data_IF_875093549587
#
_entry.id   IF_875093549587
#
_cell.length_a   1.000
_cell.length_b   1.000
_cell.length_c   1.000
_cell.angle_alpha   90.00
_cell.angle_beta   90.00
_cell.angle_gamma   90.00
#
_symmetry.space_group_name_H-M   'P 1'
#
loop_
_entity.id
_entity.type
_entity.pdbx_description
1 polymer ?
#
# COMPACT_ATOMS: atom_id res chain seq x y z
N UNK A 1 -0.53 -66.72 -8.65
CA UNK A 1 -1.05 -65.42 -8.61
C UNK A 1 -0.29 -64.69 -8.84
N UNK A 2 -0.09 -63.92 -9.73
CA UNK A 2 1.32 -62.81 -9.75
C UNK A 2 0.55 -61.85 -11.05
N UNK A 3 0.00 -60.70 -10.53
CA UNK A 3 0.19 -59.58 -11.87
C UNK A 3 -0.39 -59.20 -13.17
N UNK A 4 -0.95 -58.21 -13.50
CA UNK A 4 -0.42 -57.03 -13.59
C UNK A 4 -1.60 -56.39 -13.78
N UNK A 5 -2.24 -55.09 -13.10
CA UNK A 5 -3.10 -54.28 -13.36
C UNK A 5 -2.78 -53.33 -14.48
N UNK A 6 -2.52 -53.55 -15.52
CA UNK A 6 -2.60 -52.84 -16.70
C UNK A 6 -3.50 -51.71 -17.31
N UNK A 7 -2.93 -50.67 -16.26
CA UNK A 7 -3.08 -49.43 -15.99
C UNK A 7 -2.80 -48.99 -17.40
N UNK A 8 -4.38 -48.46 -18.25
CA UNK A 8 -4.11 -48.04 -19.67
C UNK A 8 -4.17 -46.47 -19.66
N UNK A 9 -3.16 -46.12 -19.20
CA UNK A 9 -3.02 -44.62 -19.15
C UNK A 9 -3.15 -44.55 -21.33
N UNK A 10 -3.76 -43.55 -21.61
CA UNK A 10 -4.05 -43.65 -22.86
C UNK A 10 -2.79 -42.53 -23.25
N UNK A 11 -1.90 -43.11 -24.25
CA UNK A 11 -0.68 -42.33 -24.69
C UNK A 11 -0.83 -40.97 -24.98
N UNK A 12 -2.34 -40.69 -25.47
CA UNK A 12 -2.80 -39.58 -25.66
C UNK A 12 -3.01 -38.41 -23.87
N UNK A 13 -2.67 -38.88 -23.29
CA UNK A 13 -2.88 -37.50 -21.91
C UNK A 13 -1.30 -37.11 -21.79
N UNK A 14 -0.26 -37.62 -22.34
CA UNK A 14 1.46 -37.73 -21.91
C UNK A 14 1.83 -36.28 -22.76
N UNK A 15 1.11 -36.06 -24.18
CA UNK A 15 1.74 -34.79 -24.78
C UNK A 15 0.65 -33.57 -24.60
N UNK A 16 -0.02 -33.86 -23.55
CA UNK A 16 -1.34 -32.46 -23.34
C UNK A 16 0.10 -31.75 -21.71
N UNK A 17 0.63 -32.76 -21.47
CA UNK A 17 1.38 -32.51 -19.76
C UNK A 17 2.18 -31.24 -20.02
N UNK A 18 3.22 -31.36 -21.46
CA UNK A 18 4.07 -30.21 -20.99
C UNK A 18 3.69 -28.88 -22.11
N UNK A 19 2.77 -29.07 -22.57
CA UNK A 19 2.23 -28.01 -23.47
C UNK A 19 0.96 -27.24 -22.36
N UNK A 20 0.24 -27.54 -21.44
CA UNK A 20 -0.57 -27.39 -20.39
C UNK A 20 0.69 -26.15 -19.51
N UNK A 21 1.27 -27.14 -19.00
CA UNK A 21 2.30 -26.84 -18.24
C UNK A 21 2.95 -25.11 -18.60
N UNK A 22 3.52 -25.30 -19.52
CA UNK A 22 4.36 -23.90 -20.53
C UNK A 22 3.08 -22.97 -20.31
N UNK A 23 2.09 -23.33 -21.10
CA UNK A 23 0.79 -22.15 -21.07
C UNK A 23 0.57 -21.66 -19.71
N UNK A 24 0.58 -22.12 -18.30
CA UNK A 24 -0.05 -21.99 -17.59
C UNK A 24 0.98 -21.10 -17.02
N UNK A 25 2.36 -21.61 -17.11
CA UNK A 25 3.77 -21.10 -16.71
C UNK A 25 4.05 -19.55 -17.11
N UNK A 26 3.45 -19.22 -18.71
CA UNK A 26 3.55 -18.09 -19.12
C UNK A 26 2.54 -17.32 -18.83
N UNK A 27 1.48 -17.61 -18.39
CA UNK A 27 -0.09 -16.89 -17.79
C UNK A 27 0.74 -15.93 -16.18
N UNK A 28 1.82 -17.59 -15.97
CA UNK A 28 1.63 -16.31 -14.13
C UNK A 28 3.03 -15.86 -14.11
N UNK A 29 4.05 -15.77 -14.83
CA UNK A 29 4.95 -14.85 -15.69
C UNK A 29 4.58 -13.85 -15.69
N UNK A 30 3.51 -13.76 -16.74
CA UNK A 30 2.66 -12.11 -17.38
C UNK A 30 1.62 -11.82 -15.90
N UNK A 31 1.54 -12.40 -15.31
CA UNK A 31 1.06 -12.06 -14.01
C UNK A 31 1.78 -11.60 -13.23
N UNK A 32 2.67 -11.63 -13.30
CA UNK A 32 3.66 -11.52 -11.85
C UNK A 32 4.41 -9.44 -12.46
N UNK A 33 4.46 -10.17 -13.91
CA UNK A 33 5.46 -8.76 -14.61
C UNK A 33 4.19 -7.54 -14.48
N UNK A 34 3.11 -7.94 -14.71
CA UNK A 34 1.91 -7.08 -15.29
C UNK A 34 1.83 -6.45 -13.51
N UNK A 35 1.85 -7.15 -12.03
CA UNK A 35 1.19 -7.12 -10.94
C UNK A 35 2.48 -5.92 -10.31
N UNK A 36 4.15 -6.48 -11.24
CA UNK A 36 4.90 -5.88 -10.78
C UNK A 36 4.94 -4.03 -11.28
N UNK A 37 4.61 -3.88 -12.55
CA UNK A 37 4.61 -2.64 -13.09
C UNK A 37 3.18 -1.86 -12.34
N UNK A 38 2.40 -2.69 -12.30
CA UNK A 38 0.77 -1.86 -11.62
C UNK A 38 1.36 -1.55 -10.37
N UNK A 39 2.12 -2.31 -9.13
CA UNK A 39 2.56 -2.14 -8.28
C UNK A 39 3.44 -0.46 -8.47
N UNK A 40 4.45 -0.64 -9.26
CA UNK A 40 5.38 0.22 -9.22
C UNK A 40 4.61 1.50 -9.77
N UNK A 41 3.81 1.55 -10.73
CA UNK A 41 2.88 2.87 -11.17
C UNK A 41 2.10 3.15 -9.91
N UNK A 42 1.58 2.25 -9.06
CA UNK A 42 0.54 2.81 -8.01
C UNK A 42 1.37 3.31 -7.19
N UNK A 43 2.69 2.76 -6.49
CA UNK A 43 3.53 3.31 -5.76
C UNK A 43 3.88 4.75 -6.27
N UNK A 44 4.51 5.27 -7.40
CA UNK A 44 4.49 6.47 -8.38
C UNK A 44 3.77 7.36 -8.46
N UNK A 45 2.27 7.05 -8.10
CA UNK A 45 1.46 8.01 -8.35
C UNK A 45 0.79 8.05 -6.60
N UNK A 46 1.07 7.25 -5.86
CA UNK A 46 1.17 7.01 -4.44
C UNK A 46 1.74 8.09 -3.70
N UNK A 47 3.23 8.33 -4.29
CA UNK A 47 4.22 8.52 -3.38
C UNK A 47 4.43 9.62 -3.84
N UNK A 48 3.91 10.38 -5.49
CA UNK A 48 3.68 11.80 -5.38
C UNK A 48 2.17 12.28 -4.48
N UNK A 49 1.75 11.94 -3.82
CA UNK A 49 1.55 12.11 -2.67
C UNK A 49 1.97 12.00 -1.41
N UNK A 50 2.65 13.34 -0.97
CA UNK A 50 3.49 13.64 0.52
C UNK A 50 2.79 12.63 1.59
N UNK A 51 3.51 11.51 1.53
CA UNK A 51 2.98 10.96 3.01
C UNK A 51 3.31 12.44 3.96
N UNK A 52 2.16 13.14 3.92
CA UNK A 52 1.65 13.93 4.76
C UNK A 52 1.49 12.73 6.21
N UNK A 53 2.45 12.62 6.37
CA UNK A 53 1.93 12.32 7.91
C UNK A 53 0.43 12.89 8.38
N UNK A 54 -0.01 11.54 8.10
CA UNK A 54 -1.55 11.28 9.06
C UNK A 54 -1.62 11.45 10.37
N UNK A 55 -1.13 12.98 10.79
CA UNK A 55 -1.09 13.38 12.02
C UNK A 55 -2.13 14.88 12.27
N UNK A 56 -2.25 15.09 11.06
CA UNK A 56 -3.38 16.14 11.48
C UNK A 56 -4.51 16.51 10.27
N UNK A 57 -5.22 15.20 10.22
CA UNK A 57 -6.56 15.40 10.12
C UNK A 57 -7.16 15.66 11.07
N UNK A 58 -6.32 15.94 11.89
CA UNK A 58 -7.62 16.54 13.22
C UNK A 58 -7.49 18.18 12.55
N UNK A 59 -8.89 19.05 12.96
CA UNK A 59 -8.94 20.63 12.64
C UNK A 59 -7.19 20.97 13.01
N UNK A 60 -6.50 22.09 12.83
CA UNK A 60 -5.55 22.70 13.61
C UNK A 60 -6.03 23.20 14.62
N UNK A 61 -5.84 22.70 15.50
CA UNK A 61 -6.20 22.60 16.99
C UNK A 61 -5.43 24.54 17.57
N UNK A 62 -6.65 25.21 17.50
CA UNK A 62 -6.39 26.96 17.58
C UNK A 62 -4.91 26.98 18.46
N UNK A 63 -4.69 25.82 19.67
CA UNK A 63 -3.59 26.03 20.46
C UNK A 63 -1.99 25.59 19.32
N UNK A 64 -2.01 25.13 18.55
CA UNK A 64 -1.07 24.95 17.57
C UNK A 64 -0.22 25.73 17.01
N UNK A 65 -1.45 26.46 16.07
CA UNK A 65 -1.38 27.52 15.70
C UNK A 65 -0.77 28.73 16.97
N UNK A 66 -1.25 29.22 17.84
CA UNK A 66 -0.72 29.51 19.06
C UNK A 66 0.53 29.69 19.00
N UNK A 67 0.81 28.45 19.48
CA UNK A 67 2.41 27.77 19.53
C UNK A 67 3.04 28.10 18.35
N UNK A 68 3.04 27.98 17.26
CA UNK A 68 3.75 28.31 16.30
C UNK A 68 4.03 29.69 16.37
N UNK A 69 3.48 30.76 16.45
CA UNK A 69 3.11 32.39 17.01
C UNK A 69 4.29 32.56 17.62
N UNK A 70 3.77 31.90 18.88
CA UNK A 70 4.64 31.97 20.20
C UNK A 70 6.17 32.10 19.90
N UNK A 71 6.35 30.44 19.33
CA UNK A 71 7.91 30.18 18.86
C UNK A 71 8.11 31.69 17.84
N UNK A 72 7.54 31.93 16.84
CA UNK A 72 8.08 32.97 15.97
C UNK A 72 8.23 34.37 17.10
N UNK A 73 7.64 34.50 17.83
CA UNK A 73 8.29 35.69 18.76
C UNK A 73 6.99 36.60 18.62
N UNK A 74 6.11 36.52 17.68
CA UNK A 74 4.91 37.15 17.15
C UNK A 74 3.67 37.12 18.00
N UNK A 75 3.80 36.54 19.06
CA UNK A 75 2.93 37.02 20.35
C UNK A 75 3.92 37.12 21.54
N UNK A 76 3.06 37.71 22.63
CA UNK A 76 3.60 37.77 24.02
C UNK A 76 3.36 36.27 24.91
N UNK A 77 4.23 36.29 25.93
CA UNK A 77 3.75 34.93 26.33
C UNK A 77 2.05 35.39 27.17
N UNK A 78 2.07 36.74 27.83
CA UNK A 78 0.64 36.64 28.09
C UNK A 78 -0.94 36.89 27.38
N UNK A 79 -0.31 36.90 25.69
CA UNK A 79 -1.38 36.95 24.73
C UNK A 79 -1.45 35.56 24.52
N UNK A 80 -0.39 34.76 24.30
CA UNK A 80 -0.86 33.28 24.42
C UNK A 80 -1.40 32.38 25.79
N UNK A 81 -1.15 32.79 27.01
CA UNK A 81 -1.58 32.08 27.90
C UNK A 81 -3.28 32.67 27.64
N UNK A 82 -3.66 33.86 27.46
CA UNK A 82 -5.13 34.28 27.82
C UNK A 82 -5.63 33.63 26.28
N UNK A 83 -5.17 33.67 24.92
CA UNK A 83 -5.93 32.64 24.01
C UNK A 83 -6.08 31.51 24.46
N UNK A 84 -5.23 30.54 25.13
CA UNK A 84 -5.22 29.18 25.18
C UNK A 84 -6.21 29.21 26.48
N UNK A 85 -6.32 30.07 27.56
CA UNK A 85 -7.45 29.51 28.22
C UNK A 85 -8.55 29.89 27.66
N UNK A 86 -9.09 31.02 26.82
CA UNK A 86 -10.32 31.36 26.03
C UNK A 86 -10.81 30.43 25.56
N UNK A 87 -9.54 29.08 24.07
CA UNK A 87 -9.99 27.78 23.62
C UNK A 87 -10.46 26.90 24.16
N UNK A 88 -9.91 27.07 25.72
CA UNK A 88 -10.48 25.52 26.86
C UNK A 88 -12.09 25.63 27.39
N UNK A 89 -12.78 26.69 27.18
CA UNK A 89 -13.85 26.99 27.71
C UNK A 89 -14.59 26.97 26.55
#
# INVERSE_FOLDING_TARGET
MHGHGLFWVPFWGYYYFPYGWFFWGRILAGVVVFLCIFCLLFLLFWAGRPMVRSSRFFEEDPIEILKRRYARGEITREEYERMREELKR
#
